data_IF_239224606323
#
_entry.id   IF_239224606323
#
_cell.length_a   1.000
_cell.length_b   1.000
_cell.length_c   1.000
_cell.angle_alpha   90.00
_cell.angle_beta   90.00
_cell.angle_gamma   90.00
#
_symmetry.space_group_name_H-M   'P 1'
#
loop_
_entity.id
_entity.type
_entity.pdbx_description
1 polymer ?
#
# COMPACT_ATOMS: atom_id res chain seq x y z
N UNK A 1 -48.61 -25.99 68.85
CA UNK A 1 -49.01 -26.01 67.24
C UNK A 1 -49.07 -24.43 67.46
N UNK A 2 -48.40 -23.92 66.60
CA UNK A 2 -48.54 -22.63 65.80
C UNK A 2 -47.31 -22.71 64.81
N UNK A 3 -47.70 -23.31 63.40
CA UNK A 3 -46.57 -23.81 62.52
C UNK A 3 -46.89 -22.77 61.11
N UNK A 4 -47.81 -21.55 61.15
CA UNK A 4 -48.05 -20.98 60.09
C UNK A 4 -47.77 -19.26 60.11
N UNK A 5 -46.88 -19.27 60.19
CA UNK A 5 -46.24 -18.05 60.45
C UNK A 5 -44.78 -17.56 60.33
N UNK A 6 -44.46 -18.55 59.48
CA UNK A 6 -42.77 -18.60 58.55
C UNK A 6 -42.96 -18.74 57.26
N UNK A 7 -44.52 -18.95 57.16
CA UNK A 7 -44.38 -19.04 55.16
C UNK A 7 -44.23 -17.92 54.55
N UNK A 8 -44.77 -16.68 54.99
CA UNK A 8 -44.58 -15.24 54.42
C UNK A 8 -43.35 -14.55 54.37
N UNK A 9 -42.36 -14.72 55.21
CA UNK A 9 -41.21 -14.20 55.49
C UNK A 9 -40.23 -14.82 54.23
N UNK A 10 -40.20 -16.23 53.71
CA UNK A 10 -39.82 -16.58 52.87
C UNK A 10 -39.54 -16.37 51.67
N UNK A 11 -41.31 -16.37 50.85
CA UNK A 11 -41.44 -15.58 49.88
C UNK A 11 -40.81 -14.39 49.56
N UNK A 12 -40.42 -13.53 50.22
CA UNK A 12 -40.33 -12.02 50.28
C UNK A 12 -38.57 -12.08 49.83
N UNK A 13 -37.95 -13.18 50.31
CA UNK A 13 -36.54 -13.35 50.59
C UNK A 13 -36.16 -13.68 48.52
N UNK A 14 -36.78 -15.23 48.70
CA UNK A 14 -36.71 -15.44 47.52
C UNK A 14 -36.95 -14.46 45.92
N UNK A 15 -38.24 -13.95 46.43
CA UNK A 15 -38.49 -13.34 45.17
C UNK A 15 -37.71 -11.69 45.09
N UNK A 16 -36.44 -11.31 45.80
CA UNK A 16 -35.79 -10.26 45.88
C UNK A 16 -34.14 -10.50 45.54
N UNK A 17 -34.26 -12.14 45.94
CA UNK A 17 -32.92 -13.00 44.97
C UNK A 17 -33.13 -12.82 43.60
N UNK A 18 -34.57 -13.63 43.54
CA UNK A 18 -35.14 -13.90 41.53
C UNK A 18 -34.57 -12.30 40.95
N UNK A 19 -35.52 -11.64 41.43
CA UNK A 19 -35.05 -10.29 40.40
C UNK A 19 -33.93 -9.34 40.76
N UNK A 20 -32.94 -9.85 41.94
CA UNK A 20 -31.36 -9.16 41.54
C UNK A 20 -30.78 -10.54 40.54
N UNK A 21 -30.89 -11.35 40.43
CA UNK A 21 -30.50 -12.82 39.45
C UNK A 21 -31.14 -12.26 38.06
N UNK A 22 -32.41 -11.95 37.75
CA UNK A 22 -33.15 -11.38 36.34
C UNK A 22 -31.95 -9.65 36.10
N UNK A 23 -31.61 -9.22 37.04
CA UNK A 23 -31.21 -7.96 36.59
C UNK A 23 -29.89 -7.91 36.30
N UNK A 24 -28.94 -9.10 37.24
CA UNK A 24 -27.55 -9.67 36.85
C UNK A 24 -27.51 -10.07 35.18
N UNK A 25 -28.80 -10.79 35.15
CA UNK A 25 -28.70 -11.76 33.67
C UNK A 25 -28.51 -10.71 32.52
N UNK A 26 -29.90 -9.57 32.87
CA UNK A 26 -29.81 -8.88 31.86
C UNK A 26 -28.76 -7.35 31.53
N UNK A 27 -28.05 -7.16 32.91
CA UNK A 27 -26.63 -6.24 32.68
C UNK A 27 -25.55 -7.16 31.92
N UNK A 28 -26.04 -8.69 31.97
CA UNK A 28 -24.77 -9.59 30.82
C UNK A 28 -25.21 -9.43 29.18
N UNK A 29 -26.25 -9.49 29.31
CA UNK A 29 -26.90 -9.66 28.17
C UNK A 29 -27.09 -7.98 27.49
N UNK A 30 -26.98 -6.81 28.19
CA UNK A 30 -27.01 -5.54 27.38
C UNK A 30 -25.21 -5.29 27.76
N UNK A 31 -24.59 -6.13 28.67
CA UNK A 31 -23.51 -6.08 28.22
C UNK A 31 -22.91 -6.73 26.93
N UNK A 32 -23.15 -7.68 26.70
CA UNK A 32 -22.49 -8.52 25.63
C UNK A 32 -23.26 -8.04 24.28
N UNK A 33 -24.56 -7.43 24.06
CA UNK A 33 -24.83 -6.82 22.96
C UNK A 33 -24.42 -5.64 22.79
N UNK A 34 -24.20 -4.78 23.67
CA UNK A 34 -23.09 -3.26 23.85
C UNK A 34 -21.49 -4.30 22.87
N UNK A 35 -21.04 -4.89 23.56
CA UNK A 35 -20.09 -5.88 23.07
C UNK A 35 -19.91 -6.32 21.47
N UNK A 36 -20.91 -6.94 21.12
CA UNK A 36 -21.36 -7.77 20.04
C UNK A 36 -21.64 -6.73 18.65
N UNK A 37 -22.21 -5.04 19.46
CA UNK A 37 -22.42 -4.35 18.96
C UNK A 37 -20.91 -3.40 17.86
N UNK A 38 -20.21 -3.04 19.23
CA UNK A 38 -19.05 -2.78 19.34
C UNK A 38 -18.02 -3.26 18.23
N UNK A 39 -17.89 -4.60 17.87
CA UNK A 39 -17.24 -5.60 17.48
C UNK A 39 -17.46 -5.33 15.88
N UNK A 40 -19.00 -5.53 15.59
CA UNK A 40 -19.66 -5.96 14.23
C UNK A 40 -20.11 -4.16 13.55
N UNK A 41 -20.27 -3.08 14.60
CA UNK A 41 -20.52 -1.95 13.80
C UNK A 41 -18.78 -1.32 13.43
N UNK A 42 -17.88 -1.73 13.73
CA UNK A 42 -16.47 -1.30 13.68
C UNK A 42 -15.55 -1.79 12.18
N UNK A 43 -16.22 -2.58 11.49
CA UNK A 43 -15.19 -3.11 10.48
C UNK A 43 -16.05 -3.04 9.21
N UNK A 44 -17.50 -3.28 9.23
CA UNK A 44 -18.16 -3.39 7.40
C UNK A 44 -18.79 -2.51 6.52
N UNK A 45 -18.74 -1.15 7.09
CA UNK A 45 -19.40 -0.25 6.54
C UNK A 45 -18.82 1.15 5.81
N UNK A 46 -18.54 1.86 7.24
CA UNK A 46 -17.73 3.13 7.16
C UNK A 46 -16.14 3.03 7.21
N UNK A 47 -15.75 2.24 7.44
CA UNK A 47 -14.11 2.04 7.30
C UNK A 47 -13.80 1.53 5.53
N UNK A 48 -14.51 0.94 5.20
CA UNK A 48 -14.51 0.20 4.06
C UNK A 48 -14.83 0.96 2.72
N UNK A 49 -15.35 1.81 3.02
CA UNK A 49 -15.63 3.51 2.15
C UNK A 49 -14.54 3.97 2.20
N UNK A 50 -14.39 4.85 3.45
CA UNK A 50 -13.06 5.11 3.93
C UNK A 50 -11.93 5.08 3.63
N UNK A 51 -11.53 3.89 3.58
CA UNK A 51 -10.14 2.32 2.91
C UNK A 51 -10.49 2.89 1.34
N UNK A 52 -11.55 2.68 0.84
CA UNK A 52 -11.66 2.95 -0.63
C UNK A 52 -11.64 3.60 -1.08
N UNK A 53 -11.94 5.23 -0.58
CA UNK A 53 -11.35 6.61 -0.76
C UNK A 53 -10.24 7.10 -1.15
N UNK A 54 -9.64 6.46 -0.05
CA UNK A 54 -8.25 6.67 0.43
C UNK A 54 -7.34 5.90 -0.46
N UNK A 55 -7.99 4.91 -0.85
CA UNK A 55 -6.90 3.92 -2.30
C UNK A 55 -7.50 4.77 -4.01
N UNK A 56 -8.41 4.87 -3.74
CA UNK A 56 -9.43 5.82 -5.14
C UNK A 56 -8.15 6.78 -5.16
N UNK A 57 -8.09 7.66 -4.25
CA UNK A 57 -7.39 8.98 -4.24
C UNK A 57 -6.18 8.58 -4.33
N UNK A 58 -5.36 7.98 -3.90
CA UNK A 58 -4.18 6.83 -4.08
C UNK A 58 -4.11 6.44 -5.36
N UNK A 59 -4.69 6.19 -6.02
CA UNK A 59 -4.76 5.47 -7.22
C UNK A 59 -4.78 6.60 -8.47
N UNK A 60 -5.34 7.34 -8.30
CA UNK A 60 -5.92 8.67 -9.37
C UNK A 60 -4.91 9.26 -9.31
N UNK A 61 -4.33 9.92 -8.11
CA UNK A 61 -3.43 10.63 -8.09
C UNK A 61 -1.52 10.29 -7.79
N UNK A 62 -1.49 9.09 -8.00
CA UNK A 62 0.00 8.89 -8.05
C UNK A 62 0.33 7.77 -8.69
N UNK A 63 -0.57 6.43 -8.55
CA UNK A 63 -0.42 5.21 -9.35
C UNK A 63 -0.64 5.64 -10.90
N UNK A 64 -1.96 6.11 -11.16
CA UNK A 64 -1.86 6.42 -12.68
C UNK A 64 -1.20 7.25 -13.57
N UNK A 65 -0.55 8.79 -13.00
CA UNK A 65 0.16 9.42 -13.46
C UNK A 65 1.50 8.76 -13.72
N UNK A 66 2.30 7.71 -12.54
CA UNK A 66 3.14 7.09 -13.02
C UNK A 66 3.13 5.60 -13.56
N UNK A 67 2.04 5.38 -13.46
CA UNK A 67 1.98 3.95 -14.58
C UNK A 67 1.65 4.20 -16.18
N UNK A 68 0.87 5.18 -16.27
CA UNK A 68 1.02 5.46 -17.63
C UNK A 68 2.80 6.32 -18.05
N UNK A 69 2.76 7.17 -17.42
CA UNK A 69 4.80 7.27 -18.05
C UNK A 69 5.70 5.85 -17.92
N UNK A 70 5.24 5.38 -16.99
CA UNK A 70 6.04 3.76 -17.00
C UNK A 70 5.52 2.98 -17.94
N UNK A 71 4.48 3.00 -18.43
CA UNK A 71 3.92 2.41 -19.51
C UNK A 71 3.95 2.64 -21.15
N UNK A 72 4.45 4.12 -20.94
CA UNK A 72 4.94 4.91 -22.41
C UNK A 72 6.32 4.45 -22.69
N UNK A 73 6.69 4.30 -21.80
CA UNK A 73 8.53 3.75 -22.10
C UNK A 73 8.89 2.79 -22.10
N UNK A 74 7.64 1.68 -21.30
CA UNK A 74 7.90 0.24 -21.98
C UNK A 74 7.94 0.22 -22.69
N UNK A 75 6.97 0.62 -23.12
CA UNK A 75 5.81 0.42 -24.97
C UNK A 75 6.96 1.61 -25.96
N UNK A 76 7.79 2.41 -25.52
CA UNK A 76 8.80 3.01 -26.42
C UNK A 76 10.30 2.05 -26.78
N UNK A 77 10.14 1.88 -25.39
CA UNK A 77 11.32 0.70 -25.35
C UNK A 77 11.45 -0.73 -25.91
N UNK A 78 10.36 -1.38 -25.88
CA UNK A 78 9.89 -2.39 -26.88
C UNK A 78 9.98 -2.42 -28.47
N UNK A 79 9.22 -1.36 -28.56
CA UNK A 79 8.88 -0.97 -30.00
C UNK A 79 10.44 -0.85 -30.90
N UNK A 80 11.43 0.20 -29.88
CA UNK A 80 12.67 0.28 -30.60
C UNK A 80 13.47 -1.12 -30.27
N UNK A 81 13.18 -2.02 -29.67
CA UNK A 81 14.11 -3.25 -29.76
C UNK A 81 13.45 -4.21 -30.65
N UNK A 82 11.83 -3.94 -31.30
CA UNK A 82 11.18 -5.01 -31.84
C UNK A 82 11.75 -4.46 -33.43
N UNK A 83 11.85 -3.20 -33.66
CA UNK A 83 12.13 -2.45 -35.15
C UNK A 83 14.05 -2.74 -35.39
N UNK A 84 14.50 -2.34 -34.46
CA UNK A 84 15.91 -3.23 -34.51
C UNK A 84 15.89 -4.52 -34.33
N UNK A 85 15.49 -5.57 -34.18
CA UNK A 85 15.51 -7.18 -34.39
C UNK A 85 14.78 -7.42 -35.69
N UNK A 86 13.77 -6.39 -35.97
CA UNK A 86 13.51 -6.54 -37.76
C UNK A 86 14.51 -6.25 -38.94
N UNK A 87 15.11 -4.85 -38.55
CA UNK A 87 15.75 -4.63 -39.45
C UNK A 87 17.77 -5.06 -39.48
N UNK A 88 17.91 -5.16 -38.13
CA UNK A 88 18.89 -5.81 -37.96
C UNK A 88 19.67 -7.41 -38.55
N UNK A 89 18.46 -8.19 -39.45
CA UNK A 89 18.85 -9.47 -39.84
C UNK A 89 19.74 -9.22 -41.02
N UNK A 90 20.80 -9.46 -40.77
CA UNK A 90 22.07 -10.10 -41.71
C UNK A 90 23.02 -8.69 -41.68
N UNK A 91 22.91 -7.61 -40.90
CA UNK A 91 23.59 -6.44 -40.71
C UNK A 91 24.75 -6.36 -39.49
N UNK A 92 25.96 -6.23 -39.73
CA UNK A 92 27.14 -6.08 -39.11
C UNK A 92 26.46 -4.67 -37.82
N UNK A 93 26.48 -5.04 -37.26
CA UNK A 93 26.70 -3.85 -35.81
C UNK A 93 27.93 -3.49 -35.43
N UNK A 94 27.84 -1.91 -35.57
CA UNK A 94 29.23 -1.32 -35.14
C UNK A 94 29.35 -1.31 -33.91
N UNK A 95 30.51 -1.55 -33.00
CA UNK A 95 30.64 -1.48 -32.12
C UNK A 95 30.12 -0.37 -30.49
N UNK A 96 29.65 0.61 -31.31
CA UNK A 96 28.65 1.50 -30.39
C UNK A 96 27.42 1.09 -30.37
N UNK A 97 27.21 0.68 -31.57
CA UNK A 97 25.58 0.02 -31.63
C UNK A 97 24.94 -0.96 -30.99
N UNK A 98 26.54 -1.92 -30.76
CA UNK A 98 26.21 -3.23 -30.14
C UNK A 98 26.01 -3.11 -28.28
N UNK A 99 26.91 -2.22 -28.11
CA UNK A 99 26.94 -1.52 -27.05
C UNK A 99 25.39 -0.66 -26.41
N UNK A 100 24.91 0.26 -27.55
CA UNK A 100 23.48 0.62 -27.24
C UNK A 100 22.89 -0.26 -27.19
N UNK A 101 22.60 -1.32 -27.94
CA UNK A 101 21.71 -2.62 -27.96
C UNK A 101 21.62 -3.07 -26.53
N UNK A 102 22.70 -3.58 -26.25
CA UNK A 102 22.87 -4.29 -24.47
C UNK A 102 22.60 -3.36 -23.99
N UNK A 103 22.41 -2.25 -23.52
CA UNK A 103 22.00 -1.10 -22.61
C UNK A 103 20.64 -0.95 -22.87
N UNK A 104 19.97 -0.63 -23.78
CA UNK A 104 18.39 -1.14 -24.61
C UNK A 104 17.90 -2.28 -23.58
N UNK A 105 18.41 -3.63 -23.58
CA UNK A 105 17.72 -4.56 -23.48
C UNK A 105 17.85 -4.28 -21.71
N UNK A 106 19.29 -3.56 -21.04
CA UNK A 106 19.15 -4.14 -19.78
C UNK A 106 18.17 -2.11 -19.35
N UNK A 107 18.02 -1.65 -19.92
CA UNK A 107 16.68 -0.30 -19.81
C UNK A 107 15.58 -1.22 -19.51
N UNK A 108 14.88 -2.34 -20.52
CA UNK A 108 13.99 -2.83 -20.54
C UNK A 108 13.91 -3.68 -19.27
N UNK A 109 14.81 -4.66 -18.93
CA UNK A 109 15.11 -5.17 -18.06
C UNK A 109 14.38 -4.45 -16.56
N UNK A 110 15.78 -3.14 -16.47
CA UNK A 110 15.38 -1.90 -15.17
C UNK A 110 13.90 -1.64 -15.38
N UNK A 111 13.21 -1.60 -16.41
CA UNK A 111 12.20 -0.96 -16.92
C UNK A 111 10.46 -1.55 -16.23
N UNK A 112 11.05 -3.08 -16.42
CA UNK A 112 10.06 -4.19 -16.35
C UNK A 112 9.87 -4.90 -14.58
N UNK A 113 11.18 -4.46 -14.18
CA UNK A 113 10.93 -4.06 -12.62
C UNK A 113 10.89 -3.48 -11.09
N UNK A 114 10.65 -2.09 -12.00
CA UNK A 114 10.06 -1.29 -11.30
C UNK A 114 8.87 -1.44 -11.06
N UNK A 115 8.95 -1.10 -9.95
CA UNK A 115 7.36 -0.70 -9.00
C UNK A 115 6.99 0.30 -8.37
N UNK A 116 5.81 0.89 -8.02
CA UNK A 116 5.25 2.06 -7.48
C UNK A 116 6.17 2.16 -6.25
N UNK A 117 6.55 1.61 -5.55
CA UNK A 117 7.02 1.95 -4.58
C UNK A 117 8.93 2.01 -4.71
N UNK A 118 9.45 1.96 -5.82
CA UNK A 118 10.63 2.66 -6.39
C UNK A 118 10.10 3.83 -6.63
N UNK A 119 9.36 4.41 -7.44
CA UNK A 119 9.00 5.28 -8.01
C UNK A 119 8.31 6.70 -7.05
N UNK A 120 7.30 6.20 -6.68
CA UNK A 120 6.30 7.42 -5.64
C UNK A 120 7.12 7.87 -4.38
N UNK A 121 6.54 8.60 -3.64
CA UNK A 121 7.04 9.44 -2.33
C UNK A 121 6.15 8.26 -1.83
N UNK A 122 7.26 7.94 -0.76
CA UNK A 122 6.67 6.77 0.60
C UNK A 122 6.12 8.17 1.25
N UNK A 123 5.06 7.27 1.95
CA UNK A 123 4.18 7.97 3.40
C UNK A 123 4.93 8.25 4.08
N UNK A 124 5.54 9.50 4.35
CA UNK A 124 6.37 9.82 5.75
C UNK A 124 5.68 9.25 7.18
N UNK A 125 4.22 9.48 6.73
CA UNK A 125 3.45 9.57 8.69
C UNK A 125 3.25 8.15 8.88
N UNK A 126 3.21 7.39 8.22
CA UNK A 126 3.13 5.86 8.17
C UNK A 126 4.65 5.35 8.51
N UNK A 127 5.94 5.94 7.83
CA UNK A 127 7.56 5.88 7.76
C UNK A 127 7.67 6.47 9.37
N UNK A 128 6.67 7.45 9.80
CA UNK A 128 7.54 7.91 11.26
C UNK A 128 6.38 7.13 12.37
N UNK A 129 5.83 6.38 11.87
CA UNK A 129 4.71 5.99 13.16
C UNK A 129 5.35 4.28 13.08
N UNK A 130 6.03 3.80 12.05
CA UNK A 130 6.91 2.77 12.08
C UNK A 130 8.02 2.75 12.56
N UNK A 131 8.28 3.75 12.53
CA UNK A 131 9.91 4.26 13.40
C UNK A 131 10.04 4.16 14.45
N UNK A 132 8.65 4.97 15.07
CA UNK A 132 8.19 5.40 16.56
C UNK A 132 8.26 3.88 16.90
N UNK A 133 7.51 2.70 16.63
CA UNK A 133 7.84 1.83 17.70
C UNK A 133 8.60 0.52 17.26
N UNK A 134 9.43 1.19 16.12
CA UNK A 134 10.31 -0.71 15.64
C UNK A 134 11.54 -0.24 15.54
N UNK A 135 11.91 1.38 15.58
CA UNK A 135 13.47 2.02 15.67
C UNK A 135 14.25 1.95 16.94
N UNK A 136 15.47 1.15 17.26
CA UNK A 136 16.01 1.48 18.23
C UNK A 136 17.11 2.91 18.39
N UNK A 137 16.65 3.72 17.21
CA UNK A 137 17.24 4.98 16.98
C UNK A 137 16.32 5.75 17.39
N UNK A 138 16.38 6.83 17.64
CA UNK A 138 15.16 7.91 17.68
C UNK A 138 14.31 8.67 16.29
N UNK A 139 13.13 8.28 16.65
CA UNK A 139 12.57 8.05 15.25
C UNK A 139 12.04 9.75 14.33
N UNK A 140 12.69 10.66 14.96
CA UNK A 140 12.86 12.24 13.92
C UNK A 140 14.00 12.17 13.43
N UNK A 141 14.93 11.25 14.09
CA UNK A 141 16.61 11.54 13.77
C UNK A 141 16.58 10.85 12.39
N UNK A 142 15.86 9.21 12.81
CA UNK A 142 15.70 8.36 11.36
C UNK A 142 14.75 8.82 10.53
N UNK A 143 14.03 9.58 10.80
CA UNK A 143 13.04 9.98 9.71
C UNK A 143 14.17 10.95 8.48
N UNK A 144 14.34 11.72 9.33
CA UNK A 144 15.02 13.09 8.72
C UNK A 144 16.14 12.44 7.61
N UNK A 145 16.93 11.46 7.95
CA UNK A 145 17.71 11.02 7.48
C UNK A 145 17.31 9.96 5.88
N UNK A 146 15.79 9.82 6.51
CA UNK A 146 15.33 8.89 5.12
C UNK A 146 15.02 10.09 4.00
N UNK A 147 14.76 11.02 4.91
CA UNK A 147 14.31 11.87 4.04
C UNK A 147 15.11 12.58 3.00
N UNK A 148 16.03 13.31 3.40
CA UNK A 148 17.26 13.60 2.61
C UNK A 148 17.81 12.57 1.73
N UNK A 149 17.99 11.02 2.33
CA UNK A 149 18.30 10.24 1.36
C UNK A 149 17.36 9.66 -0.25
N UNK A 150 16.08 10.30 0.29
CA UNK A 150 15.11 10.33 -0.46
C UNK A 150 15.40 11.78 -1.56
N UNK A 151 15.35 12.88 -1.07
CA UNK A 151 15.60 13.98 -1.98
C UNK A 151 16.72 14.06 -2.27
N UNK A 152 17.59 13.26 -2.52
CA UNK A 152 18.65 12.89 -2.73
C UNK A 152 18.83 12.03 -3.93
N UNK A 153 17.60 11.34 -4.50
CA UNK A 153 17.71 10.62 -5.18
C UNK A 153 17.55 11.12 -6.49
N UNK A 154 18.00 10.79 -7.87
CA UNK A 154 17.31 11.36 -8.71
C UNK A 154 15.87 11.14 -9.30
N UNK A 155 15.30 11.84 -10.27
CA UNK A 155 14.02 11.71 -10.53
C UNK A 155 14.21 10.25 -11.57
N UNK A 156 13.79 9.38 -11.42
CA UNK A 156 14.10 7.83 -11.71
C UNK A 156 13.43 8.07 -13.49
N UNK A 157 12.57 8.57 -13.69
CA UNK A 157 11.56 8.33 -14.24
C UNK A 157 11.77 9.67 -15.64
N UNK A 158 11.97 10.72 -15.22
CA UNK A 158 13.33 11.64 -16.18
C UNK A 158 14.47 11.18 -16.89
N UNK A 159 15.10 9.97 -16.19
CA UNK A 159 16.23 9.52 -16.02
C UNK A 159 16.16 8.38 -17.52
N UNK A 160 15.52 7.46 -17.15
CA UNK A 160 14.63 6.29 -18.03
C UNK A 160 14.34 7.26 -19.19
N UNK A 161 13.63 8.33 -19.06
CA UNK A 161 13.23 8.79 -20.77
C UNK A 161 14.42 9.61 -21.23
N UNK A 162 15.51 9.93 -20.80
CA UNK A 162 16.77 10.50 -21.32
C UNK A 162 17.53 9.43 -22.05
N UNK A 163 17.66 8.32 -21.18
CA UNK A 163 18.10 7.41 -21.28
C UNK A 163 17.64 6.51 -22.49
N UNK A 164 16.86 6.52 -22.74
CA UNK A 164 15.58 5.87 -24.03
C UNK A 164 15.98 6.76 -25.24
N UNK A 165 15.88 7.98 -24.98
CA UNK A 165 16.40 9.21 -26.02
C UNK A 165 17.60 9.31 -26.51
N UNK A 166 18.41 8.79 -25.94
CA UNK A 166 19.64 8.74 -26.56
C UNK A 166 20.48 7.45 -27.24
N UNK A 167 19.79 6.53 -26.64
CA UNK A 167 19.32 5.37 -26.94
C UNK A 167 18.88 5.43 -28.30
N UNK A 168 18.26 5.67 -28.01
CA UNK A 168 17.28 5.81 -29.63
C UNK A 168 17.65 7.14 -30.70
N UNK A 169 18.83 8.13 -30.45
CA UNK A 169 19.27 8.67 -31.23
C UNK A 169 20.66 8.11 -31.86
N UNK A 170 21.10 6.75 -30.87
CA UNK A 170 22.31 6.25 -31.48
C UNK A 170 21.88 5.03 -32.17
N UNK A 171 21.17 4.64 -32.23
CA UNK A 171 19.79 3.25 -33.05
C UNK A 171 19.39 3.54 -33.87
N UNK A 172 19.15 5.36 -34.39
CA UNK A 172 18.19 6.03 -35.55
C UNK A 172 18.94 5.48 -36.92
N UNK A 173 20.39 5.32 -36.91
CA UNK A 173 20.94 4.89 -38.05
C UNK A 173 20.77 3.98 -38.45
N UNK A 174 19.86 3.04 -38.27
CA UNK A 174 19.67 1.60 -38.07
C UNK A 174 17.98 1.61 -39.04
N UNK A 175 17.23 2.58 -38.17
CA UNK A 175 15.71 2.94 -38.35
C UNK A 175 15.74 3.80 -39.66
#
# INVERSE_FOLDING_TARGET
MDEEDEDWLASDQENDAQERRGQTEMEQRDRLKMQKDFYNVRLDEGKMEAIQAGFDQGYNETGVPIGSVLGELRGEADAVAFLLAERSYGKELGGTQHDAREKLAALRATLAHATLDDLAEPDWDIVEHELAHHSAEDAPTALAKMQQAYNARPDLLSQYKIELAELIVTLLPQL
#
